data_IF_670015471139
#
_entry.id   IF_670015471139
#
_cell.length_a   1.000
_cell.length_b   1.000
_cell.length_c   1.000
_cell.angle_alpha   90.00
_cell.angle_beta   90.00
_cell.angle_gamma   90.00
#
_symmetry.space_group_name_H-M   'P 1'
#
loop_
_entity.id
_entity.type
_entity.pdbx_description
1 polymer ?
#
# COMPACT_ATOMS: atom_id res chain seq x y z
N UNK A 1 -1.73 -46.40 0.87
CA UNK A 1 -3.27 -46.32 0.90
C UNK A 1 -3.84 -45.28 2.02
N UNK A 2 -5.19 -44.73 1.43
CA UNK A 2 -5.10 -44.10 2.28
C UNK A 2 -6.56 -44.86 3.13
N UNK A 3 -6.46 -44.73 4.67
CA UNK A 3 -6.75 -45.64 5.67
C UNK A 3 -7.77 -44.82 6.37
N UNK A 4 -9.16 -44.92 6.25
CA UNK A 4 -10.68 -44.15 7.13
C UNK A 4 -11.82 -45.48 6.70
N UNK A 5 -11.42 -46.45 6.32
CA UNK A 5 -12.52 -47.66 6.53
C UNK A 5 -12.49 -48.83 6.62
N UNK A 6 -11.27 -49.59 7.16
CA UNK A 6 -10.83 -50.65 7.39
C UNK A 6 -11.22 -50.81 9.12
N UNK A 7 -11.84 -52.39 8.59
CA UNK A 7 -12.43 -52.69 10.53
C UNK A 7 -10.58 -52.97 11.44
N UNK A 8 -10.53 -52.85 12.76
CA UNK A 8 -10.13 -52.75 13.51
C UNK A 8 -8.43 -54.18 13.44
N UNK A 9 -7.80 -54.11 13.56
CA UNK A 9 -6.74 -55.02 13.39
C UNK A 9 -5.83 -55.06 12.03
N UNK A 10 -4.30 -54.33 12.29
CA UNK A 10 -3.03 -54.86 12.30
C UNK A 10 -2.09 -53.73 12.58
N UNK A 11 -1.02 -54.06 12.95
CA UNK A 11 0.30 -53.03 13.17
C UNK A 11 1.18 -53.12 12.40
N UNK A 12 1.91 -52.42 12.46
CA UNK A 12 3.21 -52.32 11.70
C UNK A 12 3.61 -51.11 12.10
N UNK A 13 4.17 -49.80 12.84
CA UNK A 13 4.87 -48.81 12.90
C UNK A 13 5.98 -48.63 12.20
N UNK A 14 6.75 -47.43 11.49
CA UNK A 14 7.70 -47.08 11.51
C UNK A 14 7.79 -45.48 11.32
N UNK A 15 7.62 -44.70 12.53
CA UNK A 15 8.90 -43.25 12.19
C UNK A 15 8.61 -42.08 11.20
N UNK A 16 7.54 -41.19 12.04
CA UNK A 16 7.71 -40.01 12.39
C UNK A 16 6.72 -38.69 12.59
N UNK A 17 6.38 -39.24 13.85
CA UNK A 17 5.37 -38.36 14.66
C UNK A 17 5.37 -36.86 14.99
N UNK A 18 5.00 -36.40 13.76
CA UNK A 18 5.86 -35.17 14.03
C UNK A 18 4.03 -34.22 14.32
N UNK A 19 3.23 -34.65 15.35
CA UNK A 19 2.26 -34.10 16.04
C UNK A 19 0.69 -33.19 15.21
N UNK A 20 1.14 -33.51 13.76
CA UNK A 20 -0.16 -32.94 12.49
C UNK A 20 -1.36 -33.86 12.24
N UNK A 21 -1.63 -34.93 12.95
CA UNK A 21 -2.65 -35.73 12.82
C UNK A 21 -4.12 -34.78 13.14
N UNK A 22 -4.24 -34.07 13.89
CA UNK A 22 -5.20 -33.94 14.70
C UNK A 22 -6.20 -32.75 13.66
N UNK A 23 -5.30 -31.29 12.68
CA UNK A 23 -6.03 -30.72 12.10
C UNK A 23 -6.33 -30.70 10.61
N UNK A 24 -6.19 -32.28 10.00
CA UNK A 24 -7.23 -32.62 8.93
C UNK A 24 -8.22 -32.94 8.81
N UNK A 25 -8.82 -33.72 10.61
CA UNK A 25 -10.10 -34.16 10.35
C UNK A 25 -10.73 -33.03 10.53
N UNK A 26 -10.37 -32.08 11.30
CA UNK A 26 -11.51 -30.69 11.56
C UNK A 26 -11.59 -30.42 10.51
N UNK A 27 -10.85 -29.62 9.80
CA UNK A 27 -10.42 -29.24 8.36
C UNK A 27 -11.79 -29.74 7.19
N UNK A 28 -11.38 -31.26 7.78
CA UNK A 28 -12.78 -32.10 6.36
C UNK A 28 -14.10 -31.90 7.10
N UNK A 29 -14.51 -31.92 8.66
CA UNK A 29 -15.47 -31.67 9.02
C UNK A 29 -16.02 -30.33 8.49
N UNK A 30 -15.13 -29.72 8.82
CA UNK A 30 -15.62 -27.95 8.36
C UNK A 30 -15.94 -27.58 6.67
N UNK A 31 -14.92 -28.58 5.92
CA UNK A 31 -15.17 -28.59 4.56
C UNK A 31 -16.49 -29.04 4.68
N UNK A 32 -17.15 -30.15 5.32
CA UNK A 32 -18.33 -30.67 4.79
C UNK A 32 -19.28 -30.04 5.55
N UNK A 33 -19.48 -29.19 6.40
CA UNK A 33 -20.18 -27.86 7.31
C UNK A 33 -20.95 -27.40 5.82
N UNK A 34 -19.25 -26.56 5.27
CA UNK A 34 -19.84 -25.69 4.49
C UNK A 34 -20.32 -25.67 3.31
N UNK A 35 -20.00 -27.51 2.98
CA UNK A 35 -20.81 -27.75 1.59
C UNK A 35 -21.92 -27.93 1.56
N UNK A 36 -22.34 -28.54 3.14
CA UNK A 36 -23.75 -29.29 3.69
C UNK A 36 -23.30 -30.61 2.94
N UNK A 37 -22.78 -31.19 3.13
CA UNK A 37 -22.39 -32.82 2.76
C UNK A 37 -22.85 -33.35 4.16
N UNK A 38 -23.57 -34.29 4.21
CA UNK A 38 -23.94 -35.40 5.09
C UNK A 38 -23.60 -36.66 4.57
N UNK A 39 -22.08 -37.17 5.63
CA UNK A 39 -21.81 -38.73 5.05
C UNK A 39 -23.01 -39.58 4.89
N UNK A 40 -24.14 -39.74 5.86
CA UNK A 40 -24.62 -40.65 6.13
C UNK A 40 -25.91 -40.38 4.75
N UNK A 41 -26.24 -39.50 4.20
CA UNK A 41 -26.74 -38.99 3.37
C UNK A 41 -26.55 -39.73 1.56
N UNK A 42 -24.79 -39.29 1.95
CA UNK A 42 -24.00 -39.49 0.96
C UNK A 42 -24.04 -41.28 0.53
N UNK A 43 -24.06 -42.24 1.68
CA UNK A 43 -24.32 -43.38 1.50
C UNK A 43 -25.41 -44.19 0.76
N UNK A 44 -26.54 -43.40 1.49
CA UNK A 44 -28.00 -43.77 0.79
C UNK A 44 -28.02 -43.34 -0.45
N UNK A 45 -27.18 -42.50 -1.16
CA UNK A 45 -27.47 -41.90 -2.55
C UNK A 45 -26.08 -42.92 -3.36
N UNK A 46 -25.04 -43.05 -3.02
CA UNK A 46 -23.80 -43.55 -3.53
C UNK A 46 -24.46 -44.54 -4.96
N UNK A 47 -25.14 -45.57 -4.56
CA UNK A 47 -25.56 -46.12 -5.29
C UNK A 47 -26.74 -46.28 -6.72
N UNK A 48 -26.91 -45.11 -6.52
CA UNK A 48 -27.82 -44.36 -7.60
C UNK A 48 -26.68 -43.30 -8.78
N UNK A 49 -26.08 -43.06 -9.28
CA UNK A 49 -25.54 -42.28 -10.18
C UNK A 49 -26.15 -40.94 -10.27
N UNK A 50 -27.39 -40.98 -10.84
CA UNK A 50 -28.71 -39.27 -10.82
C UNK A 50 -28.44 -39.04 -9.33
N UNK A 51 -28.85 -39.36 -8.26
CA UNK A 51 -29.19 -39.47 -7.13
C UNK A 51 -27.81 -38.55 -6.62
N UNK A 52 -26.37 -39.44 -6.93
CA UNK A 52 -25.61 -39.25 -6.34
C UNK A 52 -24.69 -38.09 -7.06
N UNK A 53 -24.23 -37.82 -8.50
CA UNK A 53 -24.70 -36.59 -8.65
C UNK A 53 -25.14 -35.20 -8.60
N UNK A 54 -26.04 -35.40 -8.47
CA UNK A 54 -26.95 -34.48 -8.16
C UNK A 54 -26.67 -33.62 -6.79
N UNK A 55 -26.19 -34.52 -5.74
CA UNK A 55 -26.02 -34.85 -4.70
C UNK A 55 -24.72 -33.63 -3.90
N UNK A 56 -24.06 -33.87 -4.91
CA UNK A 56 -22.87 -33.84 -5.18
C UNK A 56 -22.44 -32.34 -5.42
N UNK A 57 -23.20 -32.61 -6.91
CA UNK A 57 -22.87 -30.98 -7.56
C UNK A 57 -23.81 -30.09 -6.32
N UNK A 58 -24.86 -30.24 -5.72
CA UNK A 58 -25.67 -29.11 -4.68
C UNK A 58 -24.47 -28.81 -4.12
N UNK A 59 -23.27 -29.67 -3.13
CA UNK A 59 -22.24 -29.11 -2.43
C UNK A 59 -21.62 -29.03 -3.01
N UNK A 60 -20.84 -29.21 -4.02
CA UNK A 60 -19.81 -28.28 -4.52
C UNK A 60 -20.38 -26.98 -4.67
N UNK A 61 -21.69 -26.52 -5.05
CA UNK A 61 -21.95 -25.61 -5.44
C UNK A 61 -21.85 -24.64 -4.02
N UNK A 62 -22.68 -25.44 -2.63
CA UNK A 62 -22.56 -24.83 -2.12
C UNK A 62 -21.42 -24.04 -1.29
N UNK A 63 -20.15 -25.18 -1.13
CA UNK A 63 -19.02 -24.98 -0.77
C UNK A 63 -18.19 -23.50 -1.71
N UNK A 64 -18.17 -23.63 -3.14
CA UNK A 64 -17.96 -22.85 -3.95
C UNK A 64 -18.33 -21.45 -3.83
N UNK A 65 -20.07 -21.35 -3.14
CA UNK A 65 -20.12 -19.78 -2.66
C UNK A 65 -19.57 -19.69 -1.53
N UNK A 66 -19.50 -20.23 -0.54
CA UNK A 66 -18.60 -20.05 0.90
C UNK A 66 -17.61 -19.93 1.06
N UNK A 67 -17.01 -20.33 0.06
CA UNK A 67 -15.46 -19.79 0.00
C UNK A 67 -14.96 -18.74 -1.38
N UNK A 68 -15.60 -18.41 -1.73
CA UNK A 68 -15.85 -17.45 -3.03
C UNK A 68 -15.75 -15.83 -2.46
N UNK A 69 -16.56 -15.73 -1.33
CA UNK A 69 -15.99 -14.29 -0.61
C UNK A 69 -14.65 -13.88 0.05
N UNK A 70 -13.90 -15.35 0.13
CA UNK A 70 -12.82 -15.18 1.04
C UNK A 70 -11.56 -15.01 0.01
N UNK A 71 -11.67 -16.38 -1.19
CA UNK A 71 -10.88 -16.38 -2.20
C UNK A 71 -10.78 -15.04 -3.07
N UNK A 72 -10.20 -13.99 -3.42
CA UNK A 72 -10.18 -13.09 -3.74
C UNK A 72 -8.98 -12.75 -4.84
N UNK A 73 -7.95 -13.86 -4.90
CA UNK A 73 -7.08 -13.49 -6.05
C UNK A 73 -7.43 -14.22 -7.74
N UNK A 74 -8.01 -15.22 -7.80
CA UNK A 74 -8.67 -15.23 -8.55
C UNK A 74 -9.49 -16.66 -8.67
N UNK A 75 -11.13 -16.08 -9.47
CA UNK A 75 -12.51 -17.38 -8.93
C UNK A 75 -12.11 -18.80 -9.23
N UNK A 76 -12.35 -19.78 -8.09
CA UNK A 76 -12.03 -21.04 -7.88
C UNK A 76 -13.70 -21.19 -8.13
N UNK A 77 -13.66 -22.84 -8.71
CA UNK A 77 -14.66 -23.68 -8.84
C UNK A 77 -14.44 -25.41 -8.29
N UNK A 78 -15.45 -25.30 -7.37
CA UNK A 78 -14.94 -26.55 -6.14
C UNK A 78 -15.91 -27.86 -6.47
N UNK A 79 -15.18 -28.68 -6.97
CA UNK A 79 -16.37 -29.96 -7.18
C UNK A 79 -15.47 -31.30 -6.30
N UNK A 80 -16.65 -31.98 -5.91
CA UNK A 80 -16.57 -32.83 -5.05
C UNK A 80 -16.94 -34.11 -5.76
N UNK A 81 -16.03 -34.70 -5.76
CA UNK A 81 -15.80 -36.12 -7.04
C UNK A 81 -15.84 -37.23 -5.79
N UNK A 82 -16.93 -38.37 -5.99
CA UNK A 82 -17.05 -39.48 -5.49
C UNK A 82 -17.06 -40.54 -5.82
N UNK A 83 -15.78 -41.49 -6.29
CA UNK A 83 -15.48 -42.38 -7.24
C UNK A 83 -15.94 -43.90 -6.52
N UNK A 84 -15.40 -45.09 -7.23
CA UNK A 84 -15.48 -46.67 -7.36
C UNK A 84 -14.76 -46.91 -5.65
N UNK A 85 -13.66 -46.64 -5.45
CA UNK A 85 -12.46 -46.65 -4.21
C UNK A 85 -12.82 -46.19 -3.10
N UNK A 86 -14.64 -46.04 -2.98
CA UNK A 86 -15.04 -44.85 -1.83
C UNK A 86 -14.41 -43.61 -1.11
N UNK A 87 -13.47 -42.91 -2.10
CA UNK A 87 -13.08 -42.03 -2.16
C UNK A 87 -13.57 -40.67 -2.82
N UNK A 88 -14.02 -39.88 -1.87
CA UNK A 88 -14.35 -38.17 -2.27
C UNK A 88 -13.16 -37.38 -2.70
N UNK A 89 -12.95 -37.16 -3.62
CA UNK A 89 -12.06 -36.28 -4.51
C UNK A 89 -12.24 -34.68 -3.98
N UNK A 90 -11.84 -33.66 -3.74
CA UNK A 90 -12.05 -31.99 -3.94
C UNK A 90 -11.14 -32.04 -5.11
N UNK A 91 -11.75 -31.51 -6.29
CA UNK A 91 -10.98 -31.38 -7.43
C UNK A 91 -11.34 -29.26 -7.47
N UNK A 92 -9.92 -28.38 -8.12
CA UNK A 92 -10.38 -27.37 -7.66
C UNK A 92 -10.06 -27.27 -9.06
N UNK A 93 -10.94 -26.16 -9.71
CA UNK A 93 -10.23 -25.61 -11.15
C UNK A 93 -10.57 -24.22 -11.02
N UNK A 94 -9.25 -23.30 -12.01
CA UNK A 94 -9.23 -21.55 -11.69
C UNK A 94 -10.50 -21.02 -12.87
N UNK A 95 -11.16 -20.33 -12.71
CA UNK A 95 -11.99 -19.52 -13.32
C UNK A 95 -11.96 -18.44 -13.69
N UNK A 96 -11.51 -17.89 -15.32
CA UNK A 96 -11.21 -16.54 -15.97
C UNK A 96 -12.60 -16.32 -16.44
N UNK A 97 -12.12 -14.83 -16.68
CA UNK A 97 -13.18 -13.44 -16.90
C UNK A 97 -14.24 -14.10 -17.97
N UNK A 98 -13.55 -14.74 -18.77
CA UNK A 98 -14.20 -15.31 -20.14
C UNK A 98 -15.09 -16.49 -19.93
N UNK A 99 -15.47 -16.73 -18.51
CA UNK A 99 -15.43 -18.15 -17.99
C UNK A 99 -15.25 -19.44 -18.53
N UNK A 100 -13.99 -19.55 -19.20
CA UNK A 100 -13.36 -20.85 -19.62
C UNK A 100 -12.46 -21.27 -18.02
N UNK A 101 -12.25 -22.42 -17.85
CA UNK A 101 -11.85 -23.24 -17.02
C UNK A 101 -10.69 -23.59 -17.19
N UNK A 102 -9.34 -23.49 -16.37
CA UNK A 102 -8.51 -24.06 -16.24
C UNK A 102 -7.80 -24.64 -15.16
N UNK A 103 -6.27 -25.68 -15.23
CA UNK A 103 -5.95 -26.09 -13.67
C UNK A 103 -6.89 -27.32 -13.39
N UNK A 104 -8.13 -27.76 -13.89
CA UNK A 104 -9.08 -28.44 -12.96
C UNK A 104 -8.08 -29.89 -12.64
N UNK A 105 -8.26 -30.11 -11.33
CA UNK A 105 -7.43 -31.47 -11.52
C UNK A 105 -7.63 -31.46 -9.37
N UNK A 106 -7.06 -32.53 -8.62
CA UNK A 106 -7.24 -32.87 -7.41
C UNK A 106 -6.71 -32.08 -6.86
N UNK A 107 -7.13 -31.13 -5.38
CA UNK A 107 -6.77 -30.39 -4.58
C UNK A 107 -5.33 -31.25 -3.84
N UNK A 108 -4.84 -31.84 -4.12
CA UNK A 108 -3.57 -32.77 -3.42
C UNK A 108 -2.22 -32.31 -4.37
N UNK A 109 -3.09 -32.67 -6.29
CA UNK A 109 -1.86 -31.47 -6.88
C UNK A 109 -1.62 -30.45 -7.11
N UNK A 110 -2.52 -29.37 -6.57
CA UNK A 110 -2.01 -28.20 -6.03
C UNK A 110 -0.54 -28.01 -5.30
N UNK A 111 0.06 -26.67 -5.43
CA UNK A 111 1.34 -26.38 -4.32
C UNK A 111 0.55 -26.63 -2.87
N UNK A 112 1.60 -26.75 -1.99
CA UNK A 112 1.60 -26.50 -0.87
C UNK A 112 0.76 -25.02 -0.40
N UNK A 113 1.22 -24.47 -0.97
CA UNK A 113 0.90 -22.86 -0.27
C UNK A 113 -0.41 -22.95 -0.59
N UNK A 114 -0.99 -23.34 -1.93
CA UNK A 114 -2.47 -23.44 -1.98
C UNK A 114 -3.01 -24.24 -0.85
N UNK A 115 -2.60 -25.39 -1.06
CA UNK A 115 -3.64 -26.64 -0.13
C UNK A 115 -3.38 -25.79 1.64
N UNK A 116 -2.30 -25.13 2.03
CA UNK A 116 -2.71 -24.73 3.09
C UNK A 116 -3.34 -23.03 3.09
N UNK A 117 -3.58 -22.16 2.27
CA UNK A 117 -4.73 -21.33 1.57
C UNK A 117 -5.95 -21.93 1.77
N UNK A 118 -6.08 -23.31 1.17
CA UNK A 118 -7.46 -23.50 0.80
C UNK A 118 -7.76 -24.22 2.48
N UNK A 119 -7.15 -24.90 3.07
CA UNK A 119 -7.57 -25.11 3.93
C UNK A 119 -7.26 -23.89 5.70
N UNK A 120 -6.80 -23.19 5.74
CA UNK A 120 -7.40 -21.85 5.96
C UNK A 120 -8.63 -21.35 6.07
N UNK A 121 -8.60 -20.99 4.49
CA UNK A 121 -10.21 -20.64 4.33
C UNK A 121 -11.08 -21.05 5.01
N UNK A 122 -11.26 -22.57 4.57
CA UNK A 122 -12.38 -23.66 5.21
C UNK A 122 -12.20 -23.53 6.91
N UNK A 123 -11.28 -23.77 7.25
CA UNK A 123 -11.60 -23.49 8.94
C UNK A 123 -11.89 -22.35 9.04
N UNK A 124 -11.59 -21.24 9.05
CA UNK A 124 -11.82 -19.65 9.14
C UNK A 124 -13.40 -19.26 8.49
N UNK A 125 -13.67 -20.08 7.66
CA UNK A 125 -15.49 -19.64 7.31
C UNK A 125 -16.04 -20.23 7.76
N UNK A 126 -15.99 -21.89 8.16
CA UNK A 126 -16.96 -22.71 8.97
C UNK A 126 -16.76 -22.42 10.24
N UNK A 127 -15.86 -21.79 11.22
CA UNK A 127 -15.71 -20.95 12.69
C UNK A 127 -16.64 -19.84 12.49
N UNK A 128 -16.32 -18.94 11.52
CA UNK A 128 -17.23 -17.49 11.31
C UNK A 128 -18.73 -17.75 11.35
N UNK A 129 -18.94 -18.78 10.09
CA UNK A 129 -20.53 -19.32 10.12
C UNK A 129 -21.09 -20.08 10.64
N UNK A 130 -20.54 -20.49 12.26
CA UNK A 130 -20.83 -21.09 13.53
C UNK A 130 -20.89 -20.08 14.39
N UNK A 131 -20.62 -18.80 14.51
CA UNK A 131 -20.47 -17.84 14.89
C UNK A 131 -19.51 -18.42 16.01
N UNK A 132 -18.33 -19.27 16.12
CA UNK A 132 -17.50 -19.11 17.39
C UNK A 132 -16.40 -17.80 17.04
N UNK A 133 -16.37 -17.68 15.97
CA UNK A 133 -15.03 -16.50 16.11
C UNK A 133 -16.63 -14.81 16.02
N UNK A 134 -17.59 -14.97 16.67
CA UNK A 134 -18.28 -13.57 17.27
C UNK A 134 -17.76 -12.69 18.43
N UNK A 135 -16.86 -11.84 18.69
CA UNK A 135 -16.58 -11.18 19.79
C UNK A 135 -15.34 -11.65 20.40
N UNK A 136 -14.72 -12.85 18.82
CA UNK A 136 -13.37 -12.90 19.62
C UNK A 136 -11.97 -12.43 19.33
N UNK A 137 -11.14 -12.72 20.34
CA UNK A 137 -9.43 -12.19 19.94
C UNK A 137 -8.81 -13.16 18.87
N UNK A 138 -8.45 -12.98 17.81
CA UNK A 138 -7.96 -13.95 16.96
C UNK A 138 -6.49 -13.96 16.34
N UNK A 139 -5.80 -14.62 17.40
CA UNK A 139 -3.78 -14.21 17.10
C UNK A 139 -3.44 -15.38 15.96
N UNK A 140 -2.76 -14.76 14.89
CA UNK A 140 -2.28 -15.56 13.94
C UNK A 140 -0.56 -15.08 13.78
N UNK A 141 -0.13 -16.39 13.29
CA UNK A 141 1.32 -16.01 13.85
C UNK A 141 1.38 -16.44 12.04
N UNK A 142 2.18 -14.84 11.42
CA UNK A 142 2.85 -15.32 9.46
C UNK A 142 1.59 -15.53 8.73
N UNK A 143 0.45 -14.96 8.55
CA UNK A 143 -0.83 -15.83 8.03
C UNK A 143 -0.69 -15.63 6.75
N UNK A 144 0.26 -15.27 5.90
CA UNK A 144 0.81 -14.67 4.56
C UNK A 144 2.19 -15.55 4.01
N UNK A 145 2.38 -16.34 5.02
CA UNK A 145 3.68 -16.90 4.98
C UNK A 145 4.34 -17.83 3.44
N UNK A 146 2.87 -18.59 3.02
CA UNK A 146 2.82 -19.15 2.18
C UNK A 146 2.34 -18.90 1.11
N UNK A 147 1.63 -17.76 1.27
CA UNK A 147 0.86 -17.00 -0.04
C UNK A 147 1.82 -16.22 -1.03
N UNK A 148 1.24 -16.48 -2.40
CA UNK A 148 1.55 -15.02 -3.00
C UNK A 148 1.49 -13.45 -3.00
N UNK A 149 2.07 -12.60 -3.28
CA UNK A 149 1.43 -11.38 -2.98
C UNK A 149 -0.11 -11.36 -3.06
N UNK A 150 -0.52 -11.24 -3.95
CA UNK A 150 -1.94 -11.05 -4.73
C UNK A 150 -3.00 -12.07 -3.63
N UNK A 151 -2.76 -13.50 -2.84
CA UNK A 151 -3.58 -14.04 -2.32
C UNK A 151 -3.28 -13.30 -0.38
N UNK A 152 -1.95 -12.74 -0.09
CA UNK A 152 -2.14 -12.30 1.22
C UNK A 152 -2.61 -10.79 0.71
N UNK A 153 -2.80 -10.24 0.20
CA UNK A 153 -3.97 -9.12 0.09
C UNK A 153 -5.08 -9.19 0.10
N UNK A 154 -5.72 -10.31 -0.50
CA UNK A 154 -6.97 -11.26 -0.59
C UNK A 154 -7.15 -11.64 1.02
N UNK A 155 -6.36 -12.32 1.50
CA UNK A 155 -6.23 -12.62 3.03
C UNK A 155 -6.71 -11.49 3.87
N UNK A 156 -5.88 -9.66 3.89
CA UNK A 156 -5.84 -8.73 4.41
C UNK A 156 -7.06 -8.45 4.49
N UNK A 157 -8.29 -8.32 3.16
CA UNK A 157 -9.32 -7.81 3.00
C UNK A 157 -10.18 -8.79 3.80
N UNK A 158 -10.12 -10.21 4.26
CA UNK A 158 -10.60 -10.83 4.86
C UNK A 158 -10.79 -10.56 6.52
N UNK A 159 -8.77 -10.80 6.30
CA UNK A 159 -9.28 -10.47 8.44
C UNK A 159 -9.83 -8.69 8.31
N UNK A 160 -9.77 -7.55 7.41
CA UNK A 160 -10.47 -6.45 7.69
C UNK A 160 -11.62 -6.67 7.80
N UNK A 161 -11.96 -7.38 7.14
CA UNK A 161 -14.04 -7.46 7.20
C UNK A 161 -14.15 -7.98 8.99
N UNK A 162 -13.53 -9.20 9.20
CA UNK A 162 -13.84 -9.58 10.77
C UNK A 162 -13.32 -8.66 12.11
N UNK A 163 -12.02 -8.16 11.64
CA UNK A 163 -11.96 -6.77 12.29
C UNK A 163 -12.80 -5.43 13.20
N UNK A 164 -13.85 -5.96 12.40
CA UNK A 164 -15.43 -4.99 12.25
C UNK A 164 -15.77 -5.69 13.48
N UNK A 165 -15.73 -6.54 14.08
CA UNK A 165 -16.47 -7.61 15.03
C UNK A 165 -15.68 -8.55 15.76
N UNK A 166 -14.52 -8.27 15.79
CA UNK A 166 -13.55 -8.88 16.30
C UNK A 166 -11.94 -8.14 16.63
N UNK A 167 -10.98 -8.86 17.53
CA UNK A 167 -10.07 -7.96 17.53
C UNK A 167 -9.11 -9.02 17.10
N UNK A 168 -8.25 -8.62 15.63
CA UNK A 168 -7.13 -9.29 15.30
C UNK A 168 -6.02 -9.02 15.62
N UNK A 169 -4.74 -9.81 16.28
CA UNK A 169 -3.97 -9.92 16.73
C UNK A 169 -2.62 -10.63 15.67
N UNK A 170 -2.07 -10.13 14.63
CA UNK A 170 -0.94 -10.61 13.83
C UNK A 170 0.61 -10.43 13.49
N UNK A 171 1.24 -11.72 13.85
CA UNK A 171 2.75 -11.22 13.12
C UNK A 171 2.49 -11.13 11.36
N UNK A 172 3.37 -10.19 11.19
CA UNK A 172 4.00 -10.67 9.80
C UNK A 172 5.68 -10.03 9.31
N UNK A 173 6.13 -10.39 8.34
CA UNK A 173 7.59 -9.92 7.66
C UNK A 173 7.15 -9.35 6.64
N UNK A 174 5.80 -9.86 5.79
CA UNK A 174 5.51 -9.36 4.60
C UNK A 174 5.13 -7.86 4.50
N UNK A 175 5.50 -7.60 3.50
CA UNK A 175 5.03 -5.79 3.66
C UNK A 175 3.59 -5.60 2.52
N UNK A 176 3.32 -6.61 2.15
CA UNK A 176 2.08 -7.18 1.72
C UNK A 176 0.61 -7.15 2.40
N UNK A 177 1.30 -7.67 3.82
CA UNK A 177 0.30 -7.80 4.84
C UNK A 177 0.43 -6.65 5.74
N UNK A 178 1.27 -5.75 5.49
CA UNK A 178 0.83 -4.43 6.38
C UNK A 178 -0.62 -3.64 5.87
N UNK A 179 -1.28 -2.55 6.73
CA UNK A 179 -2.44 -1.69 5.67
C UNK A 179 -2.31 -1.04 6.68
N UNK A 180 -2.47 -1.15 7.61
CA UNK A 180 -2.81 0.37 9.03
C UNK A 180 -1.59 0.82 9.62
N UNK A 181 -0.90 2.04 9.12
CA UNK A 181 0.32 2.79 9.65
C UNK A 181 -0.53 3.43 10.66
N UNK A 182 -1.91 3.35 11.29
CA UNK A 182 -2.00 4.07 12.62
C UNK A 182 -1.32 3.99 13.80
N UNK A 183 -0.72 4.60 14.63
CA UNK A 183 -0.29 4.52 15.76
C UNK A 183 -1.01 3.53 16.79
N UNK A 184 -0.41 2.87 16.84
CA UNK A 184 -1.15 1.16 17.88
C UNK A 184 -1.03 0.28 16.88
N UNK A 185 -1.83 0.60 15.61
CA UNK A 185 -2.32 -0.59 14.89
C UNK A 185 -1.46 -1.41 14.28
N UNK A 186 -0.02 -0.50 14.37
CA UNK A 186 1.58 -1.30 13.98
C UNK A 186 2.32 -1.50 14.91
N UNK A 187 2.65 -2.25 15.46
CA UNK A 187 3.85 -2.81 16.27
C UNK A 187 4.79 -3.15 15.87
N UNK A 188 6.52 -2.33 15.51
CA UNK A 188 7.61 -2.64 15.53
C UNK A 188 7.81 -3.99 16.41
N UNK A 189 8.55 -4.96 15.95
CA UNK A 189 9.49 -5.40 17.73
C UNK A 189 11.00 -5.51 17.10
N UNK A 190 11.79 -5.78 17.72
CA UNK A 190 13.39 -5.40 17.70
C UNK A 190 14.03 -6.11 18.69
N UNK A 191 14.78 -6.84 18.55
CA UNK A 191 15.31 -7.85 19.03
C UNK A 191 17.37 -7.02 19.46
N UNK A 192 16.99 -6.45 20.62
CA UNK A 192 18.21 -5.78 21.08
C UNK A 192 19.58 -7.30 21.23
N UNK A 193 20.24 -7.26 21.02
CA UNK A 193 21.37 -7.61 20.32
C UNK A 193 22.57 -7.95 21.39
N UNK A 194 22.34 -7.23 22.16
CA UNK A 194 23.52 -6.99 23.12
C UNK A 194 22.74 -7.43 24.74
N UNK A 195 21.41 -6.84 24.54
CA UNK A 195 20.65 -7.61 26.14
C UNK A 195 19.75 -8.59 25.52
N UNK A 196 19.56 -9.52 24.49
CA UNK A 196 19.08 -10.48 23.57
C UNK A 196 17.14 -10.10 24.56
N UNK A 197 17.11 -9.07 25.03
CA UNK A 197 15.57 -8.56 24.64
C UNK A 197 14.69 -8.43 23.66
N UNK A 198 13.23 -8.67 23.48
CA UNK A 198 12.47 -7.75 22.52
C UNK A 198 11.74 -6.39 22.83
N UNK A 199 12.31 -5.51 22.37
CA UNK A 199 11.35 -4.12 22.38
C UNK A 199 10.28 -4.17 21.20
N UNK A 200 9.33 -3.59 22.06
CA UNK A 200 8.08 -3.31 20.90
C UNK A 200 7.91 -2.39 21.11
N UNK A 201 7.30 -1.32 19.72
CA UNK A 201 7.03 -0.12 19.85
C UNK A 201 5.98 0.45 18.39
N UNK A 202 5.10 1.03 19.83
CA UNK A 202 3.44 1.06 18.97
C UNK A 202 4.04 2.59 18.10
N UNK A 203 5.58 3.07 18.18
CA UNK A 203 5.46 3.60 17.34
C UNK A 203 6.99 3.46 16.57
N UNK A 204 6.02 2.77 15.30
CA UNK A 204 6.90 2.12 14.06
C UNK A 204 8.18 3.34 13.50
N UNK A 205 8.02 4.33 13.52
CA UNK A 205 8.80 5.26 13.23
C UNK A 205 10.31 5.53 13.71
N UNK A 206 10.17 5.14 15.12
CA UNK A 206 11.14 4.78 16.10
C UNK A 206 11.87 3.68 15.62
N UNK A 207 11.75 2.43 15.01
CA UNK A 207 12.36 0.99 14.75
C UNK A 207 13.76 1.47 14.21
N UNK A 208 14.40 0.69 14.27
CA UNK A 208 15.27 0.13 13.20
C UNK A 208 15.35 0.66 11.92
N UNK A 209 16.80 0.70 11.21
CA UNK A 209 16.11 1.25 9.43
C UNK A 209 15.82 -0.07 8.83
N UNK A 210 16.08 -1.75 9.62
CA UNK A 210 15.66 -2.90 9.03
C UNK A 210 14.97 -2.96 9.16
N UNK A 211 14.28 -2.46 10.30
CA UNK A 211 12.66 -3.01 10.80
C UNK A 211 11.74 -1.96 9.88
N UNK A 212 11.90 -0.30 9.38
CA UNK A 212 11.29 -0.24 8.83
C UNK A 212 11.18 -0.30 7.20
N UNK A 213 11.61 -1.61 6.97
CA UNK A 213 12.14 -2.05 5.60
C UNK A 213 10.53 -2.41 5.03
N UNK A 214 9.84 -3.59 5.91
CA UNK A 214 8.69 -3.85 4.99
C UNK A 214 8.21 -2.99 5.28
N UNK A 215 7.98 -2.11 6.09
CA UNK A 215 6.95 -0.99 5.95
C UNK A 215 7.31 -0.38 4.90
N UNK A 216 8.42 0.76 5.02
CA UNK A 216 8.23 1.62 3.68
C UNK A 216 8.16 0.53 1.95
N UNK A 217 8.38 -0.49 2.22
CA UNK A 217 7.72 -1.72 0.65
C UNK A 217 6.17 -1.70 0.93
N UNK A 218 5.94 -1.45 2.16
CA UNK A 218 4.08 -1.33 2.39
C UNK A 218 3.75 -0.12 1.77
N UNK A 219 4.07 0.86 1.75
CA UNK A 219 3.75 1.93 1.33
C UNK A 219 4.02 2.24 -0.07
N UNK A 220 4.72 1.60 -0.55
CA UNK A 220 5.09 2.18 -2.30
C UNK A 220 6.37 2.28 -2.07
N UNK A 221 7.56 2.41 -1.32
CA UNK A 221 8.88 3.44 -1.63
C UNK A 221 10.37 2.04 -1.44
N UNK A 222 10.18 1.18 -2.63
CA UNK A 222 10.63 0.05 -2.45
C UNK A 222 12.19 0.35 -3.25
N UNK A 223 12.69 2.07 -3.38
CA UNK A 223 13.60 2.13 -4.13
C UNK A 223 14.60 2.74 -3.24
N UNK A 224 14.39 2.84 -2.29
CA UNK A 224 15.17 3.35 -0.89
C UNK A 224 17.09 2.11 -1.07
N UNK A 225 16.39 1.11 -1.80
CA UNK A 225 17.32 0.08 -1.67
C UNK A 225 18.66 0.06 -2.41
N UNK A 226 18.39 0.45 -4.04
CA UNK A 226 19.44 0.44 -4.41
C UNK A 226 20.34 1.77 -4.70
N UNK A 227 19.85 2.55 -4.45
CA UNK A 227 20.86 3.91 -3.85
C UNK A 227 21.42 3.56 -2.35
N UNK A 228 20.86 2.57 -1.69
CA UNK A 228 21.74 2.50 -0.06
C UNK A 228 23.21 2.14 -0.42
N UNK A 229 23.31 1.48 -1.11
CA UNK A 229 24.57 0.66 -1.39
C UNK A 229 25.65 1.60 -2.12
N UNK A 230 25.13 2.55 -2.94
CA UNK A 230 25.96 3.26 -4.03
C UNK A 230 25.80 4.71 -3.18
N UNK A 231 25.17 4.84 -2.65
CA UNK A 231 25.48 5.94 -1.21
C UNK A 231 26.33 6.01 -0.32
N UNK A 232 28.22 5.97 -0.67
CA UNK A 232 28.81 6.52 -0.36
C UNK A 232 29.05 7.81 -0.17
N UNK A 233 27.70 8.28 -0.55
CA UNK A 233 27.82 10.24 -0.23
C UNK A 233 26.89 10.35 0.69
N UNK A 234 27.48 11.54 1.22
CA UNK A 234 26.71 12.48 2.43
C UNK A 234 26.03 13.55 1.78
N UNK A 235 25.62 13.10 0.64
CA UNK A 235 24.57 13.94 -0.40
C UNK A 235 23.02 14.17 0.59
N UNK A 236 22.84 15.38 1.08
CA UNK A 236 21.84 15.82 1.95
C UNK A 236 20.35 15.47 0.82
N UNK A 237 19.50 14.76 1.67
CA UNK A 237 18.16 14.11 0.91
C UNK A 237 17.03 15.13 0.89
N UNK A 238 16.08 15.26 -0.01
CA UNK A 238 14.58 15.76 -0.11
C UNK A 238 13.97 15.18 -0.31
N UNK A 239 13.15 14.22 0.82
CA UNK A 239 11.90 13.33 0.41
C UNK A 239 10.57 14.22 -0.19
N UNK A 240 10.27 13.95 -1.10
CA UNK A 240 8.96 14.48 -2.12
C UNK A 240 7.86 13.44 -1.88
N UNK A 241 6.38 14.09 -1.93
CA UNK A 241 5.62 13.37 -1.91
C UNK A 241 5.29 12.14 -2.92
N UNK A 242 5.60 12.40 -3.96
CA UNK A 242 5.16 11.57 -5.29
C UNK A 242 6.13 11.50 -6.13
N UNK A 243 6.08 10.76 -7.32
CA UNK A 243 6.79 10.11 -8.67
C UNK A 243 6.43 12.36 -9.24
N UNK A 244 5.37 12.68 -9.43
CA UNK A 244 5.05 13.72 -9.91
C UNK A 244 5.81 14.98 -9.67
N UNK A 245 5.84 15.00 -8.33
CA UNK A 245 6.87 15.99 -7.68
C UNK A 245 8.18 15.60 -8.10
N UNK A 246 9.10 14.58 -8.06
CA UNK A 246 10.19 14.58 -8.35
C UNK A 246 9.94 14.65 -10.03
N UNK A 247 9.71 14.68 -10.78
CA UNK A 247 9.41 14.75 -11.85
C UNK A 247 9.72 16.47 -12.91
N UNK A 248 8.62 17.20 -11.79
CA UNK A 248 8.40 18.68 -12.03
C UNK A 248 9.58 19.23 -11.03
N UNK A 249 10.01 18.61 -9.99
CA UNK A 249 11.24 19.32 -9.96
C UNK A 249 12.25 19.29 -10.29
N UNK A 250 12.92 18.06 -10.92
CA UNK A 250 13.58 17.43 -11.95
C UNK A 250 13.79 18.59 -12.85
N UNK A 251 12.74 18.36 -13.90
CA UNK A 251 12.45 19.30 -15.21
C UNK A 251 12.54 20.44 -14.83
N UNK A 252 12.21 21.20 -14.24
CA UNK A 252 12.25 22.24 -13.44
C UNK A 252 13.76 22.78 -13.14
N UNK A 253 14.00 22.25 -12.53
CA UNK A 253 16.25 22.67 -12.41
C UNK A 253 16.98 23.01 -13.49
N UNK A 254 16.63 21.41 -14.57
CA UNK A 254 16.80 21.51 -15.81
C UNK A 254 16.42 22.46 -16.63
N UNK A 255 15.48 23.06 -16.96
CA UNK A 255 14.91 24.02 -17.65
C UNK A 255 15.65 25.28 -17.10
N UNK A 256 15.54 25.60 -15.89
CA UNK A 256 16.32 26.88 -15.52
C UNK A 256 17.69 27.24 -15.18
N UNK A 257 18.53 25.84 -15.58
CA UNK A 257 19.99 26.02 -15.12
C UNK A 257 20.51 27.47 -15.92
N UNK A 258 20.50 27.60 -16.87
CA UNK A 258 20.74 28.84 -18.05
C UNK A 258 20.77 30.37 -16.97
N UNK A 259 19.33 30.64 -16.55
CA UNK A 259 18.38 31.30 -16.24
C UNK A 259 18.78 31.74 -15.38
N UNK A 260 18.30 31.00 -14.13
CA UNK A 260 18.89 30.96 -12.44
C UNK A 260 20.00 29.88 -12.20
N UNK A 261 21.22 29.98 -12.43
CA UNK A 261 22.36 28.83 -12.05
C UNK A 261 22.72 28.85 -10.84
N UNK A 262 22.43 29.81 -10.27
CA UNK A 262 22.87 29.88 -8.44
C UNK A 262 21.78 28.81 -8.06
N UNK A 263 20.53 29.04 -8.54
CA UNK A 263 19.15 27.89 -7.57
C UNK A 263 19.66 26.38 -8.43
N UNK A 264 19.64 26.45 -9.43
CA UNK A 264 20.49 25.11 -9.79
C UNK A 264 21.21 24.18 -9.50
N UNK A 265 22.17 25.32 -8.88
CA UNK A 265 23.35 24.80 -8.51
C UNK A 265 23.40 23.90 -7.18
N UNK A 266 22.53 24.69 -5.91
CA UNK A 266 22.18 24.53 -5.01
C UNK A 266 21.80 23.42 -4.16
N UNK A 267 20.84 22.53 -5.85
CA UNK A 267 20.67 21.23 -6.03
C UNK A 267 21.16 20.02 -6.91
N UNK A 268 22.89 20.48 -7.20
CA UNK A 268 23.53 19.71 -7.99
C UNK A 268 23.95 18.39 -6.91
N UNK A 269 24.05 18.31 -5.89
CA UNK A 269 24.66 17.61 -4.88
C UNK A 269 23.53 16.82 -3.63
N UNK A 270 22.62 17.31 -4.25
CA UNK A 270 20.92 16.59 -3.50
C UNK A 270 20.45 15.44 -4.07
N UNK A 271 19.85 14.83 -3.28
CA UNK A 271 19.33 13.24 -3.82
C UNK A 271 18.09 13.71 -3.38
N UNK A 272 16.98 13.91 -4.97
CA UNK A 272 15.81 14.03 -4.27
C UNK A 272 14.84 12.15 -4.74
N UNK A 273 14.25 12.09 -3.56
CA UNK A 273 13.69 10.49 -3.10
C UNK A 273 12.11 10.91 -2.98
N UNK A 274 11.72 10.50 -4.26
CA UNK A 274 9.70 10.12 -4.23
C UNK A 274 9.68 9.09 -3.01
N UNK A 275 8.74 9.38 -2.18
CA UNK A 275 7.36 9.10 -1.48
C UNK A 275 6.55 8.48 -2.38
N UNK A 276 5.64 8.06 -1.78
CA UNK A 276 4.92 7.46 -2.88
C UNK A 276 3.51 7.53 -1.59
N UNK A 277 2.94 9.32 -1.33
CA UNK A 277 2.05 10.13 -1.21
C UNK A 277 2.75 10.37 0.52
N UNK A 278 1.84 11.11 1.29
CA UNK A 278 2.28 11.85 2.29
C UNK A 278 2.59 10.85 3.55
N UNK A 279 2.22 9.84 3.48
CA UNK A 279 2.11 9.15 4.73
C UNK A 279 3.26 8.07 4.55
N UNK A 280 3.86 8.06 3.26
CA UNK A 280 5.57 7.31 3.57
C UNK A 280 6.70 8.32 3.41
N UNK A 281 6.46 10.07 3.84
CA UNK A 281 8.05 11.02 3.86
C UNK A 281 8.11 10.98 4.86
N UNK A 282 7.39 10.38 6.09
CA UNK A 282 8.13 9.98 7.50
C UNK A 282 9.21 9.44 7.69
N UNK A 283 8.41 8.05 7.32
CA UNK A 283 9.70 6.48 7.33
C UNK A 283 10.66 7.37 6.79
N UNK A 284 10.67 7.26 5.40
CA UNK A 284 11.88 7.85 4.51
C UNK A 284 12.75 8.63 5.31
N UNK A 285 12.48 9.86 5.52
CA UNK A 285 12.40 10.81 5.98
C UNK A 285 13.62 10.58 7.46
N UNK A 286 13.02 10.12 8.22
CA UNK A 286 13.84 9.32 9.51
C UNK A 286 14.51 7.97 8.72
N UNK A 287 14.28 7.48 8.02
CA UNK A 287 15.26 5.99 7.61
C UNK A 287 16.50 7.08 7.12
N UNK A 288 16.07 7.57 6.36
CA UNK A 288 17.80 8.48 5.81
C UNK A 288 18.65 9.58 7.04
N UNK A 289 17.75 10.19 8.08
CA UNK A 289 18.07 10.73 8.90
C UNK A 289 19.34 9.94 10.01
N UNK A 290 18.34 8.90 10.08
CA UNK A 290 18.83 7.35 10.73
C UNK A 290 20.15 7.08 10.65
N UNK A 291 20.77 7.47 8.74
CA UNK A 291 21.98 7.12 8.61
C UNK A 291 22.73 7.95 8.33
N UNK A 292 22.99 9.08 8.76
CA UNK A 292 23.55 10.08 9.32
C UNK A 292 23.25 11.36 8.05
N UNK A 293 22.40 10.96 7.30
CA UNK A 293 22.05 12.25 5.78
C UNK A 293 21.17 13.58 6.78
N UNK A 294 21.43 14.77 5.81
CA UNK A 294 21.19 15.85 6.46
C UNK A 294 19.73 15.49 5.29
N UNK A 295 18.34 15.38 6.28
CA UNK A 295 16.95 15.44 5.36
C UNK A 295 16.08 16.43 5.60
N UNK A 296 15.29 17.00 4.27
CA UNK A 296 14.48 18.04 4.40
C UNK A 296 13.27 17.18 3.70
N UNK A 297 12.07 17.10 4.09
CA UNK A 297 10.48 16.96 3.89
C UNK A 297 10.00 18.00 2.94
N UNK A 298 9.17 17.53 1.63
CA UNK A 298 8.52 18.78 0.87
C UNK A 298 7.19 17.34 1.27
N UNK A 299 6.15 18.66 1.29
CA UNK A 299 4.44 17.58 1.50
C UNK A 299 4.05 18.70 0.49
N UNK A 300 2.79 18.61 0.18
CA UNK A 300 1.69 19.17 -0.25
C UNK A 300 0.81 19.62 1.03
N UNK A 301 0.33 20.87 0.87
CA UNK A 301 -0.26 21.86 1.95
C UNK A 301 -1.55 21.66 1.81
N UNK A 302 -1.70 20.78 2.23
CA UNK A 302 -3.18 20.10 2.97
C UNK A 302 -3.72 19.59 4.02
N UNK A 303 -4.86 19.27 4.67
CA UNK A 303 -4.88 18.82 5.44
C UNK A 303 -4.26 17.64 6.53
N UNK A 304 -4.58 16.52 5.41
CA UNK A 304 -4.06 15.34 5.76
C UNK A 304 -2.54 15.54 5.88
N UNK A 305 -1.50 15.62 4.97
CA UNK A 305 0.16 15.74 4.80
C UNK A 305 0.44 16.69 5.77
N UNK A 306 -0.33 17.97 6.68
CA UNK A 306 -0.04 18.65 7.52
C UNK A 306 -0.50 17.91 8.65
N UNK A 307 -1.46 17.19 9.04
CA UNK A 307 -1.55 16.28 10.37
C UNK A 307 0.13 15.01 10.21
N UNK A 308 0.33 14.76 9.29
CA UNK A 308 1.50 13.58 9.05
C UNK A 308 2.81 14.43 9.39
N UNK A 309 2.74 15.90 9.38
CA UNK A 309 3.78 16.25 9.45
C UNK A 309 4.35 16.90 10.90
N UNK A 310 2.91 17.43 11.51
CA UNK A 310 2.81 17.12 12.53
C UNK A 310 3.25 16.03 13.56
N UNK A 311 2.63 14.85 13.02
CA UNK A 311 2.92 13.91 13.76
C UNK A 311 4.73 13.46 13.44
N UNK A 312 5.43 13.99 12.20
CA UNK A 312 6.97 13.90 12.64
C UNK A 312 7.36 14.69 13.31
N UNK A 313 7.14 15.77 13.69
CA UNK A 313 7.52 16.79 14.59
C UNK A 313 7.72 16.02 16.01
N UNK A 314 6.50 15.24 16.54
CA UNK A 314 6.38 14.74 17.54
C UNK A 314 7.78 13.51 17.83
N UNK A 315 8.49 13.37 16.88
CA UNK A 315 9.51 12.59 16.39
C UNK A 315 11.02 12.78 16.75
N UNK A 316 10.93 14.30 17.10
CA UNK A 316 12.07 15.06 16.94
C UNK A 316 12.85 15.47 15.52
N UNK A 317 11.31 15.59 14.53
CA UNK A 317 12.08 15.91 13.35
C UNK A 317 12.04 17.32 13.33
N UNK A 318 13.18 18.13 12.76
CA UNK A 318 13.29 19.88 12.74
C UNK A 318 12.37 20.46 12.43
N UNK A 319 11.82 21.21 12.78
CA UNK A 319 10.51 22.06 12.23
C UNK A 319 10.58 22.69 11.01
N UNK A 320 11.84 23.32 10.75
CA UNK A 320 12.80 24.24 9.90
C UNK A 320 12.89 23.15 8.82
N UNK A 321 13.22 21.69 8.80
CA UNK A 321 13.42 20.73 7.61
C UNK A 321 11.89 20.38 6.81
N UNK A 322 10.46 20.60 7.32
CA UNK A 322 9.43 20.82 6.83
C UNK A 322 8.75 22.03 6.09
N UNK A 323 9.06 21.48 5.13
CA UNK A 323 8.45 22.29 3.44
C UNK A 323 7.12 21.68 2.98
N UNK A 324 6.62 23.14 2.75
CA UNK A 324 5.37 22.82 2.22
C UNK A 324 5.22 23.43 0.89
N UNK A 325 4.45 22.95 -0.21
CA UNK A 325 3.86 23.42 -1.18
C UNK A 325 3.18 24.79 -1.04
N UNK A 326 3.15 25.51 -1.52
CA UNK A 326 3.23 27.34 -1.57
C UNK A 326 2.45 28.40 -2.90
N UNK A 327 1.63 28.34 -3.16
CA UNK A 327 1.08 29.66 -3.70
C UNK A 327 0.39 30.71 -2.61
N UNK A 328 0.76 31.82 -2.22
CA UNK A 328 0.62 32.89 -2.17
C UNK A 328 -1.31 32.99 -1.69
N UNK A 329 -2.00 32.83 -3.09
CA UNK A 329 -3.79 32.38 -3.22
C UNK A 329 -4.07 31.77 -2.96
N UNK A 330 -3.60 30.96 -2.34
CA UNK A 330 -4.50 29.35 -2.05
C UNK A 330 -4.10 28.88 -0.65
N UNK A 331 -5.36 28.61 0.07
CA UNK A 331 -4.82 28.23 1.14
C UNK A 331 -4.33 26.70 1.58
N UNK A 332 -4.87 25.69 0.29
CA UNK A 332 -4.50 24.40 0.36
C UNK A 332 -3.91 24.23 -1.18
N UNK A 333 -2.65 23.42 -1.27
CA UNK A 333 -1.61 23.56 -2.80
C UNK A 333 -1.38 22.24 -3.06
N UNK A 334 -1.10 21.87 -4.14
CA UNK A 334 -0.13 20.15 -4.26
C UNK A 334 1.05 21.08 -5.17
N UNK A 335 1.70 20.14 -5.93
CA UNK A 335 2.50 20.43 -6.66
C UNK A 335 2.35 20.94 -7.64
N UNK A 336 1.14 20.47 -8.41
CA UNK A 336 0.48 21.29 -9.86
C UNK A 336 -0.02 22.17 -9.72
N UNK A 337 -0.57 22.90 -8.72
CA UNK A 337 -1.31 24.47 -8.10
C UNK A 337 0.23 25.38 -8.22
N UNK A 338 1.13 25.24 -8.18
CA UNK A 338 2.45 26.25 -8.81
C UNK A 338 2.76 26.28 -10.30
N UNK A 339 2.24 25.72 -10.99
CA UNK A 339 1.60 25.88 -12.48
C UNK A 339 0.65 27.13 -12.30
N UNK A 340 0.93 28.07 -13.55
CA UNK A 340 -0.36 28.85 -13.85
C UNK A 340 -1.49 27.81 -14.30
N UNK A 341 -2.68 28.10 -13.93
CA UNK A 341 -3.79 26.97 -14.64
C UNK A 341 -3.58 27.18 -16.14
N UNK A 342 -3.55 28.03 -16.52
CA UNK A 342 -4.03 28.02 -17.89
C UNK A 342 -2.60 27.13 -18.87
N UNK A 343 -1.40 27.08 -18.25
CA UNK A 343 -0.26 26.70 -18.67
C UNK A 343 -0.60 24.68 -18.78
N UNK A 344 -1.06 24.39 -17.47
CA UNK A 344 -1.67 23.26 -16.79
C UNK A 344 -2.63 22.77 -17.59
N UNK A 345 -3.97 23.54 -17.27
CA UNK A 345 -4.90 23.07 -18.78
C UNK A 345 -4.43 22.94 -20.34
N UNK A 346 -3.57 24.03 -20.73
CA UNK A 346 -3.09 23.25 -22.32
C UNK A 346 -2.58 22.50 -22.32
N UNK A 347 -1.43 21.85 -21.22
CA UNK A 347 -0.96 20.40 -21.73
C UNK A 347 -1.82 19.24 -21.47
N UNK A 348 -2.65 19.94 -20.11
CA UNK A 348 -3.74 18.63 -19.88
C UNK A 348 -4.72 18.42 -21.21
N UNK A 349 -5.18 19.58 -22.23
CA UNK A 349 -6.46 19.23 -22.80
C UNK A 349 -5.55 18.73 -24.39
N UNK A 350 -4.37 19.18 -24.57
CA UNK A 350 -3.75 18.73 -25.36
C UNK A 350 -3.25 16.91 -25.31
N UNK A 351 -3.25 16.52 -24.12
CA UNK A 351 -2.81 15.18 -23.85
C UNK A 351 -4.22 14.69 -24.26
N UNK A 352 -5.60 14.89 -23.57
CA UNK A 352 -6.76 14.20 -23.58
C UNK A 352 -7.23 14.27 -24.61
N UNK A 353 -7.02 14.96 -25.43
CA UNK A 353 -7.23 15.56 -26.76
C UNK A 353 -7.30 14.36 -27.73
N UNK A 354 -5.71 13.80 -27.82
CA UNK A 354 -5.20 12.65 -28.44
C UNK A 354 -5.66 12.05 -27.77
N UNK A 355 -6.10 11.45 -26.48
CA UNK A 355 -6.58 10.18 -25.67
C UNK A 355 -7.77 9.61 -25.98
N UNK A 356 -8.95 10.63 -25.69
CA UNK A 356 -9.99 10.87 -26.03
C UNK A 356 -10.72 11.30 -27.39
N UNK A 357 -10.14 11.69 -28.36
CA UNK A 357 -10.27 11.50 -29.67
C UNK A 357 -11.79 10.98 -30.27
N UNK A 358 -12.16 9.84 -29.62
CA UNK A 358 -13.40 9.34 -29.65
C UNK A 358 -15.20 9.31 -29.07
N UNK A 359 -14.44 9.90 -27.71
CA UNK A 359 -15.13 10.30 -26.83
C UNK A 359 -15.63 11.77 -26.48
N UNK A 360 -15.55 12.47 -27.50
CA UNK A 360 -16.73 13.52 -27.61
C UNK A 360 -15.83 14.88 -26.55
N UNK A 361 -14.66 14.67 -26.19
CA UNK A 361 -13.66 15.24 -25.65
C UNK A 361 -13.91 16.88 -25.49
N UNK A 362 -14.25 17.83 -24.79
CA UNK A 362 -14.60 19.13 -24.96
C UNK A 362 -13.28 19.90 -24.05
N UNK A 363 -12.30 20.52 -24.47
CA UNK A 363 -11.52 21.71 -24.01
C UNK A 363 -11.98 21.79 -22.49
N UNK A 364 -10.98 21.90 -21.42
CA UNK A 364 -11.49 21.97 -20.45
C UNK A 364 -10.80 23.23 -20.17
N UNK A 365 -11.76 24.77 -19.70
CA UNK A 365 -11.27 25.70 -19.18
C UNK A 365 -10.96 26.05 -18.20
N UNK A 366 -10.59 27.50 -17.96
CA UNK A 366 -10.58 28.13 -16.60
C UNK A 366 -12.38 28.39 -15.77
N UNK A 367 -13.08 28.45 -16.90
CA UNK A 367 -14.23 29.13 -16.17
C UNK A 367 -15.01 27.97 -16.14
N UNK A 368 -14.81 26.49 -16.00
CA UNK A 368 -15.18 25.08 -16.00
C UNK A 368 -14.52 24.89 -14.58
N UNK A 369 -13.36 24.82 -14.46
CA UNK A 369 -12.67 24.90 -12.95
C UNK A 369 -13.12 25.78 -12.10
N UNK A 370 -13.24 26.86 -12.43
CA UNK A 370 -14.08 28.21 -11.67
C UNK A 370 -15.57 27.69 -11.44
N UNK A 371 -16.41 26.97 -12.30
CA UNK A 371 -18.05 26.40 -11.73
C UNK A 371 -17.66 25.16 -10.86
N UNK A 372 -16.39 24.43 -11.37
CA UNK A 372 -16.75 23.24 -10.35
C UNK A 372 -16.33 23.76 -8.99
N UNK A 373 -14.93 24.77 -8.70
CA UNK A 373 -15.26 25.23 -7.24
C UNK A 373 -15.97 25.97 -6.98
N UNK A 374 -17.03 27.05 -7.82
CA UNK A 374 -17.95 27.30 -6.93
C UNK A 374 -19.15 26.17 -6.78
N UNK A 375 -19.43 25.20 -7.29
CA UNK A 375 -20.19 24.29 -7.25
C UNK A 375 -20.11 23.45 -5.74
N UNK A 376 -18.68 23.08 -5.60
CA UNK A 376 -17.89 22.63 -4.43
C UNK A 376 -16.74 23.22 -4.31
N UNK A 377 -17.34 23.83 -3.00
CA UNK A 377 -16.18 24.99 -2.73
C UNK A 377 -14.79 24.58 -1.69
N UNK A 378 -15.33 23.61 -1.45
CA UNK A 378 -14.37 22.85 -0.48
C UNK A 378 -13.18 21.99 -1.87
N UNK A 379 -13.33 21.77 -3.22
CA UNK A 379 -12.10 21.48 -3.70
C UNK A 379 -11.51 22.53 -4.09
N UNK A 380 -10.39 23.35 -3.50
CA UNK A 380 -9.48 24.30 -3.54
C UNK A 380 -8.24 23.50 -4.89
N UNK A 381 -7.72 22.68 -4.68
CA UNK A 381 -6.65 21.87 -5.60
C UNK A 381 -7.18 22.15 -6.75
N UNK A 382 -5.92 21.86 -7.49
CA UNK A 382 -6.47 21.85 -9.44
C UNK A 382 -6.34 19.95 -9.32
N UNK A 383 -5.90 19.16 -8.78
CA UNK A 383 -5.91 17.78 -9.06
C UNK A 383 -7.52 17.33 -8.88
N UNK A 384 -7.72 17.17 -7.59
CA UNK A 384 -8.94 17.26 -7.18
C UNK A 384 -10.44 17.80 -7.54
N UNK A 385 -10.02 19.21 -8.30
CA UNK A 385 -10.79 19.69 -9.44
C UNK A 385 -10.82 18.98 -10.03
N UNK A 386 -10.28 18.38 -11.22
CA UNK A 386 -10.09 18.09 -12.52
C UNK A 386 -10.40 16.69 -12.14
N UNK A 387 -10.22 15.57 -11.24
CA UNK A 387 -10.64 14.52 -10.79
C UNK A 387 -12.92 14.51 -11.21
N UNK A 388 -12.57 15.55 -10.33
CA UNK A 388 -14.26 15.92 -9.82
C UNK A 388 -14.64 16.41 -11.52
N UNK A 389 -13.95 16.94 -12.01
CA UNK A 389 -14.90 17.31 -13.61
C UNK A 389 -15.08 15.62 -14.43
N UNK A 390 -13.95 14.88 -14.59
CA UNK A 390 -13.69 13.58 -15.04
C UNK A 390 -15.02 13.14 -14.22
N UNK A 391 -15.21 12.65 -13.04
CA UNK A 391 -16.11 12.01 -12.59
C UNK A 391 -17.64 12.75 -13.29
N UNK A 392 -17.75 13.60 -13.62
CA UNK A 392 -19.11 14.27 -14.30
C UNK A 392 -19.02 13.83 -15.52
N UNK A 393 -18.22 13.06 -15.75
CA UNK A 393 -17.71 12.83 -17.55
C UNK A 393 -18.09 11.50 -17.68
N UNK A 394 -17.94 9.86 -16.43
CA UNK A 394 -17.95 9.11 -16.60
C UNK A 394 -19.00 8.32 -17.42
N UNK A 395 -19.93 9.03 -18.08
CA UNK A 395 -21.33 8.29 -18.58
C UNK A 395 -20.44 9.08 -20.35
N UNK A 396 -19.85 9.12 -20.22
CA UNK A 396 -19.06 9.68 -21.83
C UNK A 396 -17.41 9.37 -22.34
N UNK A 397 -17.81 7.69 -21.38
CA UNK A 397 -16.05 7.42 -21.68
C UNK A 397 -14.84 7.98 -21.22
N UNK A 398 -14.74 8.99 -20.79
CA UNK A 398 -13.68 9.86 -20.47
C UNK A 398 -12.41 8.98 -19.67
N UNK A 399 -13.29 7.66 -18.74
CA UNK A 399 -12.09 6.73 -17.93
C UNK A 399 -11.96 7.54 -16.53
N UNK A 400 -11.19 7.38 -16.04
CA UNK A 400 -10.25 7.76 -14.92
C UNK A 400 -9.34 9.21 -15.40
N UNK A 401 -9.57 10.17 -14.98
CA UNK A 401 -8.14 11.13 -15.10
C UNK A 401 -6.97 10.61 -13.95
N UNK A 402 -5.92 11.14 -14.77
CA UNK A 402 -4.50 10.45 -14.58
C UNK A 402 -3.54 11.82 -14.73
N UNK A 403 -3.18 11.86 -13.56
CA UNK A 403 -2.31 13.06 -13.57
C UNK A 403 -0.52 12.94 -13.50
N UNK A 404 -0.59 11.66 -13.39
CA UNK A 404 0.87 11.13 -13.97
C UNK A 404 1.20 11.39 -15.73
N UNK A 405 0.06 10.79 -16.18
CA UNK A 405 0.24 11.25 -17.41
C UNK A 405 -0.14 12.91 -18.09
N UNK A 406 -0.63 13.48 -17.15
CA UNK A 406 -0.45 15.38 -17.30
C UNK A 406 1.05 15.75 -16.93
N UNK A 407 1.39 15.16 -15.71
CA UNK A 407 2.85 15.47 -15.55
C UNK A 407 3.88 15.26 -16.84
N UNK A 408 3.93 14.08 -17.27
CA UNK A 408 4.53 13.64 -18.23
C UNK A 408 4.25 14.44 -19.23
N UNK A 409 3.07 14.81 -19.84
CA UNK A 409 3.01 15.84 -21.01
C UNK A 409 3.43 17.69 -20.69
N UNK A 410 3.30 17.62 -19.34
CA UNK A 410 3.63 18.91 -19.13
C UNK A 410 5.42 18.79 -19.22
N UNK A 411 5.89 17.92 -18.73
CA UNK A 411 7.85 17.86 -18.96
C UNK A 411 7.89 17.91 -20.22
N UNK A 412 7.40 16.99 -21.17
CA UNK A 412 7.64 17.23 -22.66
C UNK A 412 7.45 18.55 -22.91
N UNK A 413 6.28 19.46 -22.80
CA UNK A 413 6.42 20.76 -23.30
C UNK A 413 7.54 21.54 -22.47
N UNK A 414 7.90 21.12 -21.38
CA UNK A 414 8.79 21.86 -20.70
C UNK A 414 9.96 21.86 -21.55
N UNK A 415 10.81 20.69 -21.79
CA UNK A 415 11.76 20.44 -22.61
C UNK A 415 11.53 21.05 -24.19
N UNK A 416 10.15 20.52 -24.49
CA UNK A 416 10.54 21.30 -26.23
C UNK A 416 10.01 22.49 -26.48
N UNK A 417 9.52 23.03 -25.67
CA UNK A 417 8.91 24.79 -25.60
C UNK A 417 9.75 25.54 -25.02
N UNK A 418 10.83 26.44 -25.00
CA UNK A 418 11.75 27.05 -24.00
C UNK A 418 11.00 27.96 -23.19
N UNK A 419 9.94 28.31 -24.44
CA UNK A 419 8.87 29.58 -23.12
C UNK A 419 7.25 29.00 -23.01
N UNK A 420 7.40 27.96 -23.08
CA UNK A 420 6.06 27.46 -22.45
C UNK A 420 5.77 27.84 -20.80
N UNK A 421 7.22 28.08 -20.05
CA UNK A 421 6.48 28.74 -18.75
C UNK A 421 6.77 30.28 -18.76
N UNK A 422 5.42 30.42 -18.06
CA UNK A 422 5.93 31.75 -17.57
C UNK A 422 6.74 32.66 -17.09
N UNK A 423 7.12 33.41 -16.91
CA UNK A 423 8.19 33.75 -15.25
C UNK A 423 7.33 33.70 -14.54
N UNK A 424 6.14 34.48 -13.83
CA UNK A 424 5.23 33.89 -12.89
C UNK A 424 5.71 32.44 -12.46
N UNK A 425 5.40 31.58 -13.01
CA UNK A 425 5.58 30.11 -13.00
C UNK A 425 6.82 29.80 -12.23
N UNK A 426 7.96 30.20 -13.05
CA UNK A 426 8.96 30.22 -12.82
C UNK A 426 9.17 30.75 -11.71
N UNK A 427 9.10 31.75 -11.25
CA UNK A 427 9.20 32.78 -10.34
C UNK A 427 9.02 31.67 -8.66
N UNK A 428 7.34 31.03 -9.07
CA UNK A 428 6.92 30.38 -8.01
C UNK A 428 7.93 29.34 -7.72
N UNK A 429 8.15 28.17 -8.60
CA UNK A 429 9.67 27.30 -8.34
C UNK A 429 10.57 27.58 -7.51
N UNK A 430 11.08 28.47 -8.17
CA UNK A 430 12.32 29.08 -7.03
C UNK A 430 11.25 29.46 -6.20
N UNK A 431 10.99 30.54 -5.51
CA UNK A 431 10.65 30.88 -4.24
C UNK A 431 10.63 28.91 -3.48
N UNK A 432 9.75 28.04 -3.87
CA UNK A 432 9.64 26.35 -3.25
C UNK A 432 10.99 26.59 -3.23
N UNK A 433 11.90 26.13 -4.34
CA UNK A 433 13.61 25.77 -4.09
C UNK A 433 14.20 26.73 -3.20
N UNK A 434 13.92 28.42 -3.07
CA UNK A 434 14.70 28.79 -2.14
C UNK A 434 14.41 28.16 -0.49
N UNK A 435 12.77 27.76 -0.60
CA UNK A 435 12.20 27.00 1.35
C UNK A 435 13.30 26.17 1.22
N UNK A 436 13.59 25.00 0.41
CA UNK A 436 14.08 23.80 0.40
C UNK A 436 15.41 24.58 0.75
N UNK A 437 16.02 25.00 0.17
CA UNK A 437 17.57 25.46 0.40
C UNK A 437 17.99 25.99 1.77
N UNK A 438 16.86 26.87 2.22
CA UNK A 438 16.90 27.68 3.45
C UNK A 438 16.57 26.43 4.55
N UNK A 439 15.68 25.35 4.05
CA UNK A 439 15.57 23.93 5.28
C UNK A 439 16.72 23.27 5.03
N UNK A 440 17.34 23.18 3.98
CA UNK A 440 18.74 22.13 4.03
C UNK A 440 19.94 22.84 4.63
N UNK A 441 19.83 24.48 4.83
CA UNK A 441 21.04 24.93 5.06
C UNK A 441 20.26 26.30 5.74
N UNK A 442 19.92 25.94 7.32
CA UNK A 442 19.22 26.91 8.12
C UNK A 442 20.04 28.06 8.86
N UNK A 443 19.99 29.54 8.65
CA UNK A 443 21.12 30.47 8.54
C UNK A 443 21.17 30.01 9.90
N UNK A 444 22.72 30.30 10.00
CA UNK A 444 23.13 29.94 11.29
C UNK A 444 22.85 31.55 12.49
N UNK A 445 21.56 31.42 13.20
CA UNK A 445 21.48 32.33 14.53
C UNK A 445 23.04 32.13 15.42
N UNK A 446 23.55 33.38 14.84
CA UNK A 446 24.40 34.31 15.97
C UNK A 446 23.88 34.33 16.81
N UNK A 447 24.16 33.48 17.85
CA UNK A 447 23.79 33.48 19.39
C UNK A 447 24.65 34.85 20.08
N UNK A 448 23.47 35.67 19.61
CA UNK A 448 23.73 36.92 20.64
C UNK A 448 23.34 36.83 22.29
N UNK A 449 23.77 36.62 22.95
CA UNK A 449 23.17 36.67 24.64
C UNK A 449 23.15 35.14 24.99
N UNK A 450 24.45 34.72 25.08
CA UNK A 450 24.64 34.08 26.44
C UNK A 450 25.95 33.76 26.90
N UNK A 451 26.35 35.64 27.07
CA UNK A 451 27.45 34.97 27.90
C UNK A 451 27.97 36.70 28.86
N UNK A 452 26.75 37.24 29.75
CA UNK A 452 26.98 38.57 30.41
C UNK A 452 26.73 37.76 31.71
N UNK A 453 26.78 36.52 31.72
CA UNK A 453 26.80 35.58 33.62
C UNK A 453 27.12 34.41 33.96
N UNK A 454 28.74 35.45 34.02
CA UNK A 454 29.34 33.80 34.48
C UNK A 454 30.58 34.95 34.82
N UNK A 455 30.05 35.81 35.40
CA UNK A 455 31.31 36.00 36.41
C UNK A 455 30.78 36.87 37.93
N UNK A 456 31.05 35.97 38.82
CA UNK A 456 31.17 35.87 40.35
C UNK A 456 30.75 34.66 41.15
N UNK A 457 31.73 34.24 41.24
CA UNK A 457 31.88 32.93 42.70
C UNK A 457 32.45 33.06 43.28
N UNK A 458 32.52 32.94 44.47
CA UNK A 458 33.50 33.40 45.22
C UNK A 458 34.35 32.04 45.83
N UNK A 459 36.00 32.26 45.96
CA UNK A 459 36.84 31.32 46.33
C UNK A 459 36.60 30.68 47.45
N UNK A 460 36.77 28.64 47.86
CA UNK A 460 36.62 28.97 49.07
C UNK A 460 37.97 28.15 50.23
N UNK A 461 38.42 28.91 51.32
CA UNK A 461 39.26 28.85 52.08
C UNK A 461 40.21 29.91 52.26
#
# INVERSE_FOLDING_TARGET
MPQYLAPQGTTQDEKLDTGERLDKRETIDNLFFLAGLDPKRLEEVKKSPALKNKYLSECSDRLTKALRPTWLSQPIDIELVYDTGDVLWVKVSDVHEDGSRTNKGPLSRRAQGFIWHFSFFVNFTAETQRAELKDAVILLDEPGLHLHPAQQAGTLDVLKRLARRNQIIYTTHSPFMIFDYKVGNLLTVELDRDTHLSTIRSTYWDSDPDTLIPILHALGAPEVFEDASRSSTNRPVVVLEGLTDYQYLTTILDSIVERKPDVAHSFANVELVQANGSAAIGPLALYHRRRGKNVVTVYDNEPEARKLADELKTYNFPEDKIVFCGVDSKAECDIEDVFAEKEYLESLNQLYQEILKDARFNFITSADVKAKKGAIPTLVRIVPILESIWDDHKDRNWGTFNKKKVCDKVCDRIYAEPKFLSEKTVDRFIELFKKIEEALHPPVIEAAEADKHAVERPEPA
#
